data_IF_503393916450
#
_entry.id   IF_503393916450
#
_cell.length_a   1.000
_cell.length_b   1.000
_cell.length_c   1.000
_cell.angle_alpha   90.00
_cell.angle_beta   90.00
_cell.angle_gamma   90.00
#
_symmetry.space_group_name_H-M   'P 1'
#
loop_
_entity.id
_entity.type
_entity.pdbx_description
1 polymer ?
#
# COMPACT_ATOMS: atom_id res chain seq x y z
N UNK A 1 24.72 -17.96 -2.03
CA UNK A 1 23.13 -18.20 -1.86
C UNK A 1 22.85 -17.80 -3.04
N UNK A 2 21.95 -18.29 -3.77
CA UNK A 2 20.84 -18.16 -5.14
C UNK A 2 19.43 -17.46 -4.57
N UNK A 3 19.68 -15.89 -3.99
CA UNK A 3 18.05 -15.15 -4.41
C UNK A 3 17.27 -15.19 -5.56
N UNK A 4 16.36 -15.71 -5.19
CA UNK A 4 15.78 -16.12 -6.91
C UNK A 4 14.64 -14.22 -6.92
N UNK A 5 15.54 -13.50 -7.22
CA UNK A 5 14.90 -12.41 -8.14
C UNK A 5 13.33 -12.41 -8.78
N UNK A 6 13.86 -12.98 -9.85
CA UNK A 6 12.01 -13.06 -10.70
C UNK A 6 11.40 -13.42 -9.45
N UNK A 7 11.08 -13.96 -8.29
CA UNK A 7 10.55 -14.22 -7.71
C UNK A 7 9.62 -13.02 -6.58
N UNK A 8 10.71 -12.67 -6.39
CA UNK A 8 10.60 -11.27 -5.53
C UNK A 8 9.49 -10.01 -6.62
N UNK A 9 10.13 -9.64 -7.92
CA UNK A 9 10.04 -8.64 -8.30
C UNK A 9 8.51 -9.18 -9.01
N UNK A 10 7.86 -10.52 -9.15
CA UNK A 10 7.03 -11.33 -9.38
C UNK A 10 5.99 -10.91 -8.17
N UNK A 11 6.63 -10.94 -6.88
CA UNK A 11 5.85 -11.14 -5.92
C UNK A 11 5.45 -9.85 -5.70
N UNK A 12 6.50 -8.58 -5.56
CA UNK A 12 6.21 -7.02 -5.59
C UNK A 12 5.45 -6.57 -6.44
N UNK A 13 5.49 -6.99 -7.88
CA UNK A 13 4.26 -6.75 -8.69
C UNK A 13 2.48 -7.10 -8.90
N UNK A 14 2.49 -8.53 -8.15
CA UNK A 14 1.50 -8.79 -7.25
C UNK A 14 0.57 -8.49 -6.23
N UNK A 15 1.58 -7.94 -5.33
CA UNK A 15 1.53 -7.05 -4.24
C UNK A 15 1.06 -5.83 -4.06
N UNK A 16 1.72 -5.21 -5.77
CA UNK A 16 1.06 -3.69 -5.75
C UNK A 16 -0.12 -3.34 -6.51
N UNK A 17 -0.57 -4.54 -7.21
CA UNK A 17 -1.97 -4.90 -8.10
C UNK A 17 -2.58 -4.72 -6.87
N UNK A 18 -2.34 -6.01 -5.67
CA UNK A 18 -3.51 -5.93 -4.65
C UNK A 18 -3.36 -4.94 -4.26
N UNK A 19 -2.73 -3.92 -3.68
CA UNK A 19 -2.54 -2.25 -2.97
C UNK A 19 -3.53 -1.43 -4.17
N UNK A 20 -2.80 -1.44 -4.99
CA UNK A 20 -4.11 -0.68 -5.78
C UNK A 20 -5.80 -0.93 -5.95
N UNK A 21 -5.82 -2.19 -6.09
CA UNK A 21 -7.44 -2.91 -5.82
C UNK A 21 -7.73 -2.14 -4.68
N UNK A 22 -7.50 -2.22 -3.37
CA UNK A 22 -7.20 -1.83 -2.27
C UNK A 22 -7.37 -0.34 -2.37
N UNK A 23 -6.91 0.82 -2.75
CA UNK A 23 -6.61 2.22 -2.56
C UNK A 23 -8.34 2.54 -3.61
N UNK A 24 -8.61 1.64 -4.33
CA UNK A 24 -10.06 1.57 -5.39
C UNK A 24 -11.28 1.20 -4.28
N UNK A 25 -11.05 0.15 -3.82
CA UNK A 25 -12.47 -0.16 -2.53
C UNK A 25 -11.99 1.03 -1.56
N UNK A 26 -10.87 1.26 -0.92
CA UNK A 26 -10.93 2.23 -0.59
C UNK A 26 -11.69 3.84 -0.79
N UNK A 27 -11.27 4.49 -2.00
CA UNK A 27 -12.33 5.86 -2.55
C UNK A 27 -13.73 5.19 -2.67
N UNK A 28 -14.13 3.91 -3.37
CA UNK A 28 -15.08 3.64 -3.51
C UNK A 28 -16.37 3.79 -2.11
N UNK A 29 -15.80 3.49 -0.99
CA UNK A 29 -16.30 3.72 -0.03
C UNK A 29 -16.23 4.90 1.19
N UNK A 30 -15.33 5.33 0.90
CA UNK A 30 -15.41 7.12 0.87
C UNK A 30 -16.56 7.72 0.21
N UNK A 31 -16.60 7.56 -1.35
CA UNK A 31 -17.39 7.97 -1.84
C UNK A 31 -19.38 7.46 -1.12
N UNK A 32 -19.27 6.34 -1.00
CA UNK A 32 -20.43 5.74 -0.57
C UNK A 32 -20.97 6.54 1.05
N UNK A 33 -19.90 6.86 1.57
CA UNK A 33 -19.97 7.52 2.86
C UNK A 33 -20.35 8.97 2.64
N UNK A 34 -19.67 9.47 1.75
CA UNK A 34 -20.26 11.16 1.42
C UNK A 34 -21.73 10.63 0.79
N UNK A 35 -22.01 10.06 0.37
CA UNK A 35 -23.38 10.00 -0.55
C UNK A 35 -24.60 9.77 0.68
N UNK A 36 -23.95 8.80 1.99
CA UNK A 36 -24.87 8.52 2.46
C UNK A 36 -24.88 10.02 4.15
N UNK A 37 -23.83 10.37 3.83
CA UNK A 37 -23.72 11.73 4.95
C UNK A 37 -24.73 12.57 4.51
N UNK A 38 -24.99 12.68 2.97
CA UNK A 38 -25.48 13.71 2.74
C UNK A 38 -27.68 12.96 2.93
N UNK A 39 -27.92 11.93 2.35
CA UNK A 39 -29.16 11.57 2.64
C UNK A 39 -29.65 11.39 4.13
N UNK A 40 -28.76 11.39 5.49
CA UNK A 40 -28.85 11.48 6.31
C UNK A 40 -28.47 12.67 7.20
N UNK A 41 -29.08 13.86 6.77
CA UNK A 41 -29.36 14.66 6.73
C UNK A 41 -30.39 15.18 7.89
N UNK A 42 -30.34 16.32 9.06
CA UNK A 42 -31.41 16.82 9.76
C UNK A 42 -31.75 15.36 11.19
N UNK A 43 -33.27 15.20 11.42
CA UNK A 43 -33.33 14.46 12.32
C UNK A 43 -32.96 12.91 11.97
N UNK A 44 -32.53 12.91 10.71
CA UNK A 44 -32.23 11.15 11.01
C UNK A 44 -30.36 11.24 11.19
N UNK A 45 -29.47 12.53 11.29
CA UNK A 45 -28.55 12.84 12.04
C UNK A 45 -27.70 12.21 13.02
N UNK A 46 -28.64 12.11 14.26
CA UNK A 46 -28.37 12.37 15.34
C UNK A 46 -28.38 10.58 15.66
N UNK A 47 -28.74 10.04 15.12
CA UNK A 47 -28.44 8.25 14.97
C UNK A 47 -27.34 8.25 14.34
N UNK A 48 -27.20 8.46 13.57
CA UNK A 48 -26.08 7.56 12.66
C UNK A 48 -24.55 8.18 12.96
N UNK A 49 -24.35 9.93 13.28
CA UNK A 49 -23.22 10.56 13.84
C UNK A 49 -21.72 9.96 14.34
N UNK A 50 -22.44 8.97 15.13
CA UNK A 50 -20.71 8.53 15.87
C UNK A 50 -20.93 7.00 15.04
N UNK A 51 -21.64 6.63 14.18
CA UNK A 51 -20.78 5.65 13.08
C UNK A 51 -20.60 5.74 12.13
N UNK A 52 -20.91 7.11 11.60
CA UNK A 52 -19.91 7.68 10.65
C UNK A 52 -18.85 8.31 10.96
N UNK A 53 -18.95 8.87 11.88
CA UNK A 53 -17.56 8.97 12.50
C UNK A 53 -16.50 8.31 13.04
N UNK A 54 -16.61 7.11 13.15
CA UNK A 54 -16.30 5.34 13.62
C UNK A 54 -15.89 4.70 11.86
N UNK A 55 -16.90 5.59 11.40
CA UNK A 55 -16.38 4.83 9.92
C UNK A 55 -15.05 5.30 9.78
N UNK A 56 -15.49 7.08 9.41
CA UNK A 56 -14.21 8.09 8.88
C UNK A 56 -13.08 7.56 9.32
N UNK A 57 -12.91 7.57 10.81
CA UNK A 57 -11.61 7.41 11.59
C UNK A 57 -11.00 5.99 11.01
N UNK A 58 -11.68 5.16 10.85
CA UNK A 58 -11.39 3.88 10.20
C UNK A 58 -11.03 3.50 9.04
N UNK A 59 -11.72 4.82 8.08
CA UNK A 59 -11.03 4.59 6.89
C UNK A 59 -9.50 5.65 6.64
N UNK A 60 -9.63 6.11 7.71
CA UNK A 60 -7.97 7.03 7.36
C UNK A 60 -7.15 6.45 7.97
N UNK A 61 -7.19 5.47 9.10
CA UNK A 61 -6.30 4.79 9.65
C UNK A 61 -5.58 3.71 8.42
N UNK A 62 -6.74 2.85 7.79
CA UNK A 62 -6.54 2.15 6.67
C UNK A 62 -5.80 2.87 5.56
N UNK A 63 -6.03 4.02 5.21
CA UNK A 63 -5.04 4.53 4.11
C UNK A 63 -3.87 4.77 4.73
N UNK A 64 -3.89 5.23 5.90
CA UNK A 64 -2.31 5.37 6.01
C UNK A 64 -1.25 4.27 6.40
N UNK A 65 -2.05 3.13 6.30
CA UNK A 65 -1.43 1.74 6.69
C UNK A 65 -1.43 1.24 4.96
N UNK A 66 -1.96 1.43 4.07
CA UNK A 66 -2.11 1.38 2.94
C UNK A 66 -0.83 1.82 2.52
N UNK A 67 -1.03 3.35 2.13
CA UNK A 67 0.33 4.21 2.33
C UNK A 67 1.49 3.52 2.42
N UNK A 68 1.60 3.05 3.72
CA UNK A 68 3.17 2.36 4.14
C UNK A 68 3.14 1.04 3.89
N UNK A 69 2.42 0.56 3.53
CA UNK A 69 2.34 -1.09 2.93
C UNK A 69 3.08 -0.92 1.20
N UNK A 70 2.56 0.39 0.29
CA UNK A 70 3.14 0.86 -0.92
C UNK A 70 4.44 1.42 -0.59
N UNK A 71 4.64 2.18 -0.04
CA UNK A 71 5.86 2.69 0.18
C UNK A 71 7.15 1.59 0.59
N UNK A 72 6.65 0.59 1.79
CA UNK A 72 7.49 -0.62 1.78
C UNK A 72 7.86 -1.45 0.64
N UNK A 73 6.86 -1.41 -0.40
CA UNK A 73 6.94 -2.51 -1.59
C UNK A 73 7.90 -1.71 -2.51
N UNK A 74 7.82 -0.38 -2.52
CA UNK A 74 8.33 0.49 -3.57
C UNK A 74 9.91 0.54 -3.27
N UNK A 75 10.35 0.48 -1.57
CA UNK A 75 11.51 0.54 -1.39
C UNK A 75 12.48 -0.32 -1.24
N UNK A 76 11.72 -1.50 -1.30
CA UNK A 76 12.00 -3.15 -1.74
C UNK A 76 12.38 -3.64 -3.01
N UNK A 77 11.87 -2.96 -4.05
CA UNK A 77 11.12 -3.90 -5.22
C UNK A 77 11.54 -2.57 -6.04
N UNK A 78 11.34 -1.38 -5.97
CA UNK A 78 11.88 -0.25 -7.01
C UNK A 78 13.40 -0.66 -7.69
N UNK A 79 13.47 -0.10 -9.15
CA UNK A 79 14.74 0.31 -10.24
C UNK A 79 16.25 0.88 -9.26
N UNK A 80 15.38 1.44 -7.94
CA UNK A 80 16.96 1.70 -6.66
C UNK A 80 16.52 1.06 -5.24
N UNK A 81 15.99 -0.03 -5.20
CA UNK A 81 15.21 -0.63 -3.81
C UNK A 81 16.59 -1.62 -3.34
N UNK A 82 16.55 -1.57 -1.92
CA UNK A 82 17.37 -1.82 -1.41
C UNK A 82 18.28 -3.64 -2.17
N UNK A 83 17.28 -4.72 -2.32
CA UNK A 83 17.47 -5.44 -3.28
C UNK A 83 18.34 -5.23 -4.60
N UNK A 84 18.05 -4.47 -5.21
CA UNK A 84 19.31 -4.01 -6.27
C UNK A 84 20.77 -3.23 -5.43
N UNK A 85 20.79 -2.33 -5.15
CA UNK A 85 21.62 -1.97 -3.93
C UNK A 85 22.83 -3.17 -3.21
N UNK A 86 21.86 -4.08 -2.37
CA UNK A 86 22.89 -5.15 -2.00
C UNK A 86 23.34 -5.73 -3.01
N UNK A 87 22.94 -6.39 -4.16
CA UNK A 87 23.21 -6.83 -5.03
C UNK A 87 23.89 -6.77 -6.22
N UNK A 88 23.99 -5.29 -6.55
CA UNK A 88 25.40 -4.64 -6.99
C UNK A 88 26.24 -4.37 -6.44
N UNK A 89 26.22 -4.77 -4.99
CA UNK A 89 27.40 -4.27 -4.11
C UNK A 89 28.40 -5.75 -3.81
N UNK A 90 27.44 -6.78 -3.78
CA UNK A 90 28.02 -8.28 -3.61
C UNK A 90 28.86 -7.95 -5.02
N UNK A 91 27.98 -8.21 -6.07
CA UNK A 91 28.50 -8.16 -7.54
C UNK A 91 30.19 -7.48 -7.42
N UNK A 92 29.87 -6.52 -7.51
CA UNK A 92 31.31 -5.84 -7.46
C UNK A 92 32.21 -6.08 -6.40
N UNK A 93 32.25 -6.92 -5.44
CA UNK A 93 33.11 -7.90 -4.82
C UNK A 93 33.47 -9.06 -4.79
N UNK A 94 32.47 -9.67 -5.87
CA UNK A 94 33.02 -10.69 -6.76
C UNK A 94 34.01 -10.68 -7.68
N UNK A 95 33.44 -9.60 -8.41
CA UNK A 95 34.48 -8.99 -9.18
C UNK A 95 35.87 -8.73 -9.27
N UNK A 96 36.09 -7.99 -7.77
CA UNK A 96 37.63 -7.45 -7.46
C UNK A 96 38.36 -8.57 -6.68
N UNK A 97 37.23 -9.98 -6.41
CA UNK A 97 38.34 -11.36 -6.22
C UNK A 97 38.78 -11.71 -7.06
N UNK A 98 38.15 -11.93 -8.58
CA UNK A 98 38.38 -12.67 -9.71
C UNK A 98 39.43 -11.41 -10.85
N UNK A 99 40.03 -10.67 -10.37
CA UNK A 99 41.39 -9.73 -10.75
C UNK A 99 42.00 -9.83 -9.59
#
# INVERSE_FOLDING_TARGET
MKYNYTAVDASSATLQVIVNGMETNLTNIKTLYGQLMADFSGAGAEGYSTVMTTLQNKMDAYDTTLQQVKNAIATTAASDGLMKITDGNQGNKFLSIGM
#
